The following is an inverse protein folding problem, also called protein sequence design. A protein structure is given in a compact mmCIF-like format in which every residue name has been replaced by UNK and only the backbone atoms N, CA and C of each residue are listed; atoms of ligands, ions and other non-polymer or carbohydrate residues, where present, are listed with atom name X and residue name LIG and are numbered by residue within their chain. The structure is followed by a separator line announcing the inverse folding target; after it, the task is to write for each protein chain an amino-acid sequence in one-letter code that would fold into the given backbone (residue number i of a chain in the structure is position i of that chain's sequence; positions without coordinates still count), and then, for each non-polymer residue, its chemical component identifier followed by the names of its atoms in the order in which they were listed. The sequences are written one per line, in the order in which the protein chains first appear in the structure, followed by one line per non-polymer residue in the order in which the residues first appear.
data_IF_115521744485
#
_entry.id   IF_115521744485
#
_cell.length_a   1.000
_cell.length_b   1.000
_cell.length_c   1.000
_cell.angle_alpha   90.00
_cell.angle_beta   90.00
_cell.angle_gamma   90.00
#
_symmetry.space_group_name_H-M   'P 1'
#
loop_
_entity.id
_entity.type
_entity.pdbx_description
1 polymer ?
#
# COMPACT_ATOMS: atom_id res chain seq x y z
N UNK A 1 4.36 -14.80 -0.69
CA UNK A 1 3.01 -15.20 -0.91
C UNK A 1 2.50 -15.45 -1.96
N UNK A 2 2.90 -15.03 -3.01
CA UNK A 2 2.73 -14.99 -4.24
C UNK A 2 2.40 -16.10 -4.81
N UNK A 3 3.63 -16.94 -4.79
CA UNK A 3 3.82 -18.37 -4.87
C UNK A 3 2.80 -19.59 -4.14
N UNK A 4 2.55 -19.15 -2.75
CA UNK A 4 1.94 -20.00 -1.99
C UNK A 4 0.33 -19.71 -2.58
N UNK A 5 0.01 -19.02 -3.35
CA UNK A 5 -1.70 -18.72 -3.83
C UNK A 5 -1.47 -19.81 -5.18
N UNK A 6 -0.46 -19.80 -5.95
CA UNK A 6 -0.66 -20.75 -7.13
C UNK A 6 -0.34 -22.11 -6.32
N UNK A 7 1.16 -22.62 -5.74
CA UNK A 7 0.92 -23.73 -5.29
C UNK A 7 -0.19 -24.12 -4.93
N UNK A 8 -1.06 -23.39 -4.19
CA UNK A 8 -1.94 -23.71 -3.26
C UNK A 8 -3.10 -23.70 -4.11
N UNK A 9 -3.48 -23.41 -5.50
CA UNK A 9 -4.38 -23.41 -6.62
C UNK A 9 -4.21 -24.90 -7.15
N UNK A 10 -2.42 -25.58 -7.40
CA UNK A 10 -2.20 -26.71 -7.38
C UNK A 10 -2.78 -28.04 -6.82
N UNK A 11 -2.62 -27.88 -5.35
CA UNK A 11 -2.88 -28.70 -4.35
C UNK A 11 -4.96 -28.52 -4.52
N UNK A 12 -4.85 -27.79 -4.36
CA UNK A 12 -6.76 -27.59 -5.25
C UNK A 12 -7.16 -28.07 -6.23
N UNK A 13 -6.58 -28.71 -7.13
CA UNK A 13 -6.23 -29.00 -8.51
C UNK A 13 -7.53 -28.35 -9.47
N UNK A 14 -6.99 -26.71 -9.11
CA UNK A 14 -7.20 -25.79 -10.27
C UNK A 14 -6.49 -25.70 -11.42
N UNK A 15 -7.39 -25.95 -12.09
CA UNK A 15 -6.49 -25.82 -14.06
C UNK A 15 -7.51 -25.07 -14.77
N UNK A 16 -6.42 -24.46 -14.96
CA UNK A 16 -6.94 -23.15 -16.83
C UNK A 16 -7.19 -23.44 -17.97
N UNK A 17 -7.89 -24.36 -18.67
CA UNK A 17 -8.05 -24.95 -19.35
C UNK A 17 -7.53 -26.54 -20.03
N UNK A 18 -7.42 -26.86 -18.54
CA UNK A 18 -6.60 -28.44 -18.57
C UNK A 18 -5.34 -28.22 -18.32
N UNK A 19 -4.56 -27.28 -18.30
CA UNK A 19 -3.11 -27.14 -17.23
C UNK A 19 -3.10 -26.09 -15.97
N UNK A 20 -2.21 -26.17 -15.35
CA UNK A 20 -2.07 -25.62 -14.27
C UNK A 20 -1.13 -24.47 -14.45
N UNK A 21 -1.69 -23.33 -13.39
CA UNK A 21 -0.80 -21.84 -13.79
C UNK A 21 0.86 -22.41 -13.11
N UNK A 22 1.40 -21.59 -14.17
CA UNK A 22 2.69 -21.36 -13.89
C UNK A 22 3.00 -19.87 -13.49
N UNK A 23 4.20 -19.30 -13.22
CA UNK A 23 4.49 -18.21 -13.00
C UNK A 23 5.97 -18.06 -13.39
N UNK A 24 6.36 -16.84 -13.57
CA UNK A 24 7.85 -16.06 -13.74
C UNK A 24 8.13 -14.89 -12.89
N UNK A 25 9.43 -14.79 -12.34
CA UNK A 25 9.30 -13.50 -11.63
C UNK A 25 10.86 -12.94 -12.57
N UNK A 26 10.25 -11.03 -11.75
CA UNK A 26 11.71 -10.44 -12.14
C UNK A 26 11.60 -9.31 -11.15
N UNK A 27 12.73 -8.39 -11.06
CA UNK A 27 13.30 -7.94 -10.15
C UNK A 27 13.33 -6.59 -11.06
N UNK A 28 12.91 -5.49 -9.70
CA UNK A 28 13.11 -4.31 -10.92
C UNK A 28 14.19 -3.37 -9.48
N UNK A 29 15.02 -2.02 -10.07
CA UNK A 29 15.50 -1.85 -8.64
C UNK A 29 15.21 -0.60 -8.63
N UNK A 30 13.87 -0.37 -8.77
CA UNK A 30 13.06 1.01 -9.07
C UNK A 30 13.02 1.94 -9.79
N UNK A 31 13.88 1.23 -10.83
CA UNK A 31 13.81 2.48 -12.28
C UNK A 31 12.69 1.48 -13.25
N UNK A 32 12.16 2.18 -13.76
CA UNK A 32 10.67 2.11 -14.65
C UNK A 32 10.93 1.40 -15.78
N UNK A 33 12.26 1.51 -16.26
CA UNK A 33 12.81 0.43 -17.71
C UNK A 33 12.88 -0.76 -17.05
N UNK A 34 13.60 -1.51 -15.94
CA UNK A 34 13.42 -2.40 -15.30
C UNK A 34 12.49 -3.30 -15.03
N UNK A 35 11.21 -2.63 -14.85
CA UNK A 35 9.92 -3.66 -15.15
C UNK A 35 9.31 -3.87 -16.69
N UNK A 36 9.59 -2.77 -17.31
CA UNK A 36 9.55 -3.06 -18.85
C UNK A 36 10.02 -3.86 -19.55
N UNK A 37 11.01 -3.97 -19.78
CA UNK A 37 12.46 -5.20 -19.84
C UNK A 37 11.69 -6.55 -19.25
N UNK A 38 11.76 -6.60 -18.14
CA UNK A 38 11.21 -8.14 -17.78
C UNK A 38 9.80 -8.30 -18.29
N UNK A 39 8.80 -7.69 -18.21
CA UNK A 39 7.32 -8.51 -18.57
C UNK A 39 7.84 -8.16 -20.45
N UNK A 40 8.59 -7.32 -20.78
CA UNK A 40 8.73 -7.06 -22.37
C UNK A 40 9.34 -9.09 -22.63
N UNK A 41 10.25 -9.21 -22.19
CA UNK A 41 11.36 -10.61 -22.16
C UNK A 41 10.28 -11.64 -21.49
N UNK A 42 9.35 -11.51 -20.83
CA UNK A 42 8.80 -12.82 -20.36
C UNK A 42 7.31 -13.02 -21.61
N UNK A 43 6.67 -11.76 -22.03
CA UNK A 43 5.72 -11.88 -22.97
C UNK A 43 6.83 -12.17 -24.65
N UNK A 44 7.67 -12.03 -24.38
CA UNK A 44 8.72 -12.70 -25.71
C UNK A 44 8.88 -14.29 -25.37
N UNK A 45 8.82 -14.90 -24.56
CA UNK A 45 9.38 -16.21 -24.14
C UNK A 45 7.93 -17.17 -23.76
N UNK A 46 7.11 -16.45 -23.40
CA UNK A 46 5.74 -17.24 -22.84
C UNK A 46 4.62 -16.40 -23.08
N UNK A 47 3.73 -17.58 -22.64
CA UNK A 47 2.51 -17.31 -23.02
C UNK A 47 1.82 -16.03 -21.70
N UNK A 48 1.87 -14.74 -21.48
CA UNK A 48 1.15 -14.48 -20.04
C UNK A 48 -0.16 -14.25 -20.32
N UNK A 49 -1.04 -14.44 -18.99
CA UNK A 49 -2.17 -13.82 -18.57
C UNK A 49 -2.75 -12.88 -18.03
N UNK A 50 -1.66 -12.40 -17.29
CA UNK A 50 -1.22 -11.48 -15.91
C UNK A 50 -0.62 -11.01 -15.37
N UNK A 51 -0.29 -9.38 -14.89
CA UNK A 51 0.61 -9.73 -13.81
C UNK A 51 0.40 -9.15 -12.53
N UNK A 52 1.29 -9.96 -11.46
CA UNK A 52 0.80 -9.30 -10.33
C UNK A 52 2.11 -8.66 -9.49
N UNK A 53 1.56 -7.34 -9.27
CA UNK A 53 2.58 -6.40 -9.43
C UNK A 53 2.36 -5.25 -9.99
N UNK A 54 3.01 -4.13 -9.93
CA UNK A 54 4.59 -4.05 -9.52
C UNK A 54 4.65 -3.38 -8.18
N UNK A 55 5.47 -3.34 -7.40
CA UNK A 55 5.32 -3.05 -5.84
C UNK A 55 5.27 -1.48 -5.64
N UNK A 56 6.23 -0.51 -6.78
CA UNK A 56 6.01 1.19 -6.97
C UNK A 56 5.16 1.24 -7.54
N UNK A 57 4.24 2.71 -7.12
CA UNK A 57 3.72 3.29 -8.42
C UNK A 57 3.81 4.12 -9.45
N UNK A 58 4.96 4.43 -9.68
CA UNK A 58 5.77 4.90 -10.43
C UNK A 58 6.06 3.77 -11.24
N UNK A 59 6.10 2.76 -11.03
CA UNK A 59 6.26 1.23 -12.02
C UNK A 59 4.66 0.86 -12.55
N UNK A 60 3.72 0.83 -11.50
CA UNK A 60 2.23 0.58 -12.11
C UNK A 60 1.77 2.03 -13.20
N UNK A 61 2.47 3.15 -13.18
CA UNK A 61 1.71 4.07 -14.02
C UNK A 61 2.22 3.49 -15.41
N UNK A 62 3.41 2.95 -15.64
CA UNK A 62 4.17 2.99 -16.42
C UNK A 62 3.34 1.41 -17.37
N UNK A 63 3.49 0.36 -16.19
CA UNK A 63 3.02 -1.02 -17.14
C UNK A 63 2.02 -0.89 -17.26
N UNK A 64 0.84 -0.55 -16.36
CA UNK A 64 -0.88 -0.49 -16.83
C UNK A 64 -0.84 -0.31 -18.73
N UNK A 65 -0.66 1.18 -18.77
CA UNK A 65 -0.26 1.45 -20.55
C UNK A 65 -0.14 0.35 -21.09
N UNK A 66 0.82 -0.43 -21.07
CA UNK A 66 1.67 -1.25 -21.72
C UNK A 66 0.70 -2.94 -21.72
N UNK A 67 0.29 -3.01 -20.35
CA UNK A 67 -0.37 -4.45 -20.25
C UNK A 67 -1.38 -4.02 -20.73
N UNK A 68 -2.01 -3.04 -21.13
CA UNK A 68 -3.52 -2.57 -21.85
C UNK A 68 -3.40 -2.77 -23.46
N UNK A 69 -2.08 -2.20 -23.95
CA UNK A 69 -1.72 -2.83 -24.79
C UNK A 69 -1.56 -4.32 -25.43
N UNK A 70 -1.05 -4.82 -24.61
CA UNK A 70 -1.09 -6.29 -24.79
C UNK A 70 -2.44 -6.96 -24.56
N UNK A 71 -3.39 -6.70 -23.75
CA UNK A 71 -4.46 -7.00 -23.55
C UNK A 71 -4.76 -8.02 -22.25
N UNK A 72 -3.73 -7.84 -21.19
CA UNK A 72 -3.50 -8.85 -20.52
C UNK A 72 -4.42 -7.56 -18.79
N UNK A 73 -4.43 -8.30 -17.78
CA UNK A 73 -5.01 -7.15 -16.08
C UNK A 73 -3.38 -7.17 -15.54
N UNK A 74 -3.36 -5.87 -15.36
CA UNK A 74 -2.55 -5.71 -13.87
C UNK A 74 -3.10 -5.38 -12.41
N UNK A 75 -2.74 -6.56 -11.24
CA UNK A 75 -3.36 -6.47 -10.60
C UNK A 75 -2.13 -6.19 -8.93
N UNK A 76 -1.95 -4.93 -8.82
CA UNK A 76 -0.72 -4.76 -7.85
C UNK A 76 -1.56 -4.70 -6.12
N UNK A 77 -0.57 -5.03 -5.42
CA UNK A 77 -1.12 -5.46 -3.97
C UNK A 77 -0.20 -4.25 -3.13
N UNK A 78 0.92 -3.27 -4.04
CA UNK A 78 1.22 -1.87 -3.12
C UNK A 78 1.27 -0.58 -4.07
N UNK A 79 0.87 -0.37 -5.26
CA UNK A 79 1.29 0.55 -6.14
C UNK A 79 -0.36 1.85 -5.03
N UNK A 80 -0.31 2.49 -4.64
CA UNK A 80 -1.11 3.31 -4.00
C UNK A 80 -1.65 4.40 -4.44
N UNK A 81 -1.00 4.80 -6.09
CA UNK A 81 -1.23 6.04 -5.99
C UNK A 81 -2.25 6.48 -6.72
N UNK A 82 -3.23 6.85 -6.34
CA UNK A 82 -4.67 7.35 -7.05
C UNK A 82 -4.96 7.72 -8.22
N UNK A 83 -4.15 8.14 -9.10
CA UNK A 83 -4.07 8.24 -10.49
C UNK A 83 -4.34 7.07 -11.37
N UNK A 84 -4.01 5.98 -10.44
CA UNK A 84 -4.40 4.61 -10.89
C UNK A 84 -5.69 4.42 -10.42
N UNK A 85 -6.51 5.05 -9.93
CA UNK A 85 -7.74 4.73 -9.61
C UNK A 85 -8.59 4.84 -10.97
N UNK A 86 -8.52 5.87 -12.02
CA UNK A 86 -9.25 6.15 -13.10
C UNK A 86 -9.02 4.69 -14.27
N UNK A 87 -10.48 4.56 -14.44
CA UNK A 87 -10.62 3.25 -14.96
C UNK A 87 -10.40 3.88 -16.31
N UNK A 88 -10.76 4.64 -17.13
CA UNK A 88 -10.68 5.48 -18.59
C UNK A 88 -9.39 5.30 -18.74
N UNK A 89 -8.41 5.85 -17.80
CA UNK A 89 -6.78 5.73 -18.34
C UNK A 89 -6.58 4.62 -18.00
N UNK A 90 -6.34 3.62 -17.10
CA UNK A 90 -6.08 2.79 -16.73
C UNK A 90 -7.28 1.45 -16.82
N UNK A 91 -7.53 0.94 -17.89
CA UNK A 91 -8.69 0.23 -18.05
C UNK A 91 -8.48 -1.15 -17.26
N UNK A 92 -6.85 -1.49 -17.81
CA UNK A 92 -6.69 -2.91 -17.78
C UNK A 92 -6.09 -3.25 -16.51
N UNK A 93 -5.89 -1.67 -15.28
CA UNK A 93 -5.39 -2.03 -13.98
C UNK A 93 -6.21 -2.45 -12.87
N UNK A 94 -5.85 -3.27 -11.47
CA UNK A 94 -6.69 -3.50 -10.80
C UNK A 94 -5.45 -3.47 -9.53
N UNK A 95 -6.43 -2.96 -8.03
CA UNK A 95 -5.49 -3.45 -6.67
C UNK A 95 -6.12 -3.78 -5.76
N UNK A 96 -5.39 -4.83 -5.18
CA UNK A 96 -6.00 -5.59 -3.76
C UNK A 96 -5.54 -4.44 -2.78
N UNK A 97 -4.60 -3.64 -2.55
CA UNK A 97 -4.15 -2.57 -1.73
C UNK A 97 -4.80 -1.39 -1.77
N UNK A 98 -5.94 -0.56 -0.78
CA UNK A 98 -6.44 0.40 -0.79
C UNK A 98 -5.94 1.40 -1.64
N UNK A 99 -6.16 2.27 -1.76
CA UNK A 99 -5.85 3.95 -2.84
C UNK A 99 -5.53 4.89 -1.86
N UNK A 100 -4.28 5.51 -1.78
CA UNK A 100 -4.40 7.00 -0.75
C UNK A 100 -5.49 7.98 -0.53
N UNK A 101 -6.43 7.81 -1.84
CA UNK A 101 -7.66 8.33 -1.72
C UNK A 101 -8.17 7.82 0.00
N UNK A 102 -8.10 6.58 0.34
CA UNK A 102 -8.83 6.06 1.09
C UNK A 102 -8.06 6.72 3.16
N UNK A 103 -6.59 6.76 2.36
CA UNK A 103 -5.47 7.14 3.70
C UNK A 103 -5.43 8.57 3.75
N UNK A 104 -5.83 9.37 3.10
CA UNK A 104 -6.17 11.24 3.23
C UNK A 104 -7.08 10.83 3.84
N UNK A 105 -8.64 10.11 3.34
CA UNK A 105 -9.44 10.11 4.32
C UNK A 105 -9.67 10.14 5.81
N UNK A 106 -8.80 8.65 5.81
CA UNK A 106 -8.63 8.43 7.23
C UNK A 106 -7.71 9.19 8.44
N UNK A 107 -6.67 10.05 7.59
CA UNK A 107 -5.86 11.30 7.94
C UNK A 107 -7.15 12.49 8.20
N UNK A 108 -8.18 12.47 7.74
CA UNK A 108 -9.08 13.68 8.11
C UNK A 108 -9.99 13.38 9.06
N UNK A 109 -10.29 12.16 9.11
CA UNK A 109 -11.13 11.60 10.50
C UNK A 109 -9.79 11.65 11.85
N UNK A 110 -8.53 11.27 11.54
CA UNK A 110 -7.83 11.37 12.56
C UNK A 110 -7.69 12.77 13.29
N UNK A 111 -7.65 13.98 12.36
CA UNK A 111 -7.32 15.42 12.82
C UNK A 111 -8.30 15.79 13.61
N UNK A 112 -9.54 15.49 13.16
CA UNK A 112 -11.04 15.86 13.39
C UNK A 112 -11.12 15.37 15.13
N UNK A 113 -10.55 13.89 14.92
CA UNK A 113 -10.69 13.26 16.11
C UNK A 113 -9.56 13.85 17.66
N UNK A 114 -8.58 14.86 16.72
CA UNK A 114 -7.65 15.10 17.48
C UNK A 114 -7.57 16.96 17.67
N UNK A 115 -8.42 17.03 16.71
CA UNK A 115 -9.30 18.63 17.12
C UNK A 115 -7.55 19.62 16.06
N UNK A 116 -7.06 18.46 15.36
CA UNK A 116 -5.66 19.45 14.27
C UNK A 116 -6.56 19.52 13.51
N UNK A 117 -6.19 21.17 12.96
CA UNK A 117 -6.68 21.66 11.60
C UNK A 117 -5.45 22.04 10.88
N UNK A 118 -4.62 21.64 10.41
CA UNK A 118 -3.69 21.71 9.84
C UNK A 118 -2.20 20.91 9.81
N UNK A 119 -1.39 21.27 9.10
CA UNK A 119 -0.22 20.05 8.46
C UNK A 119 1.03 20.93 7.85
N UNK A 120 2.01 20.40 7.82
CA UNK A 120 2.70 20.16 6.66
C UNK A 120 3.15 18.77 6.27
N UNK A 121 2.90 18.97 4.79
CA UNK A 121 3.58 17.59 3.96
C UNK A 121 4.78 17.24 3.72
N UNK A 122 5.83 16.21 4.43
CA UNK A 122 6.79 15.80 3.46
C UNK A 122 6.75 14.72 2.89
N UNK A 123 6.99 15.18 1.22
CA UNK A 123 6.41 13.71 0.26
C UNK A 123 7.68 13.16 -0.86
N UNK A 124 7.94 12.15 -1.16
CA UNK A 124 8.91 11.39 -2.04
C UNK A 124 8.44 12.58 -3.54
N UNK A 125 9.51 12.73 -4.05
CA UNK A 125 8.66 13.37 -5.45
C UNK A 125 8.90 12.42 -6.67
N UNK A 126 8.03 11.25 -6.60
CA UNK A 126 7.33 10.27 -7.73
C UNK A 126 5.72 10.53 -7.67
N UNK A 127 5.15 9.40 -8.23
CA UNK A 127 4.00 9.21 -8.63
C UNK A 127 3.09 8.68 -7.30
N UNK A 128 3.91 8.41 -6.30
CA UNK A 128 2.91 7.84 -4.72
C UNK A 128 3.36 9.07 -3.86
N UNK A 129 4.15 9.63 -4.08
CA UNK A 129 4.48 11.23 -3.14
C UNK A 129 3.13 12.05 -3.94
N UNK A 130 3.48 12.85 -5.07
CA UNK A 130 2.76 13.25 -5.83
C UNK A 130 1.14 13.46 -5.56
N UNK A 131 0.46 11.79 -5.81
CA UNK A 131 -0.60 11.73 -5.86
C UNK A 131 -0.92 11.44 -4.41
N UNK A 132 -0.18 11.08 -3.52
CA UNK A 132 -0.83 10.91 -1.88
C UNK A 132 -1.09 12.43 -1.91
N UNK A 133 0.22 13.62 -1.80
CA UNK A 133 -0.10 15.15 -1.51
C UNK A 133 -1.50 15.43 -1.77
N UNK A 134 -1.75 15.53 -3.28
CA UNK A 134 -2.87 15.55 -3.61
C UNK A 134 -4.15 15.37 -3.48
N UNK A 135 -3.89 14.05 -2.77
CA UNK A 135 -5.03 13.18 -2.24
C UNK A 135 -5.58 13.72 -0.85
N UNK A 136 -4.33 14.19 -0.21
CA UNK A 136 -4.60 14.50 1.42
C UNK A 136 -4.90 16.19 0.81
N UNK A 137 -4.60 17.13 0.28
CA UNK A 137 -4.78 18.19 0.18
C UNK A 137 -6.12 18.95 -0.38
N UNK A 138 -6.72 17.69 -1.08
CA UNK A 138 -7.95 17.74 -1.60
C UNK A 138 -9.03 17.74 -0.36
N UNK A 139 -8.40 16.38 0.04
CA UNK A 139 -9.52 16.01 1.52
C UNK A 139 -9.37 16.81 2.29
N UNK A 140 -8.96 17.17 2.75
CA UNK A 140 -8.22 18.37 3.63
C UNK A 140 -9.30 19.76 3.41
N UNK A 141 -9.11 20.16 2.51
CA UNK A 141 -9.62 21.41 1.87
C UNK A 141 -11.33 20.59 1.92
N UNK A 142 -11.82 19.66 1.14
CA UNK A 142 -12.98 19.36 1.12
C UNK A 142 -14.05 19.40 2.92
N UNK A 143 -13.23 19.23 3.98
CA UNK A 143 -13.16 19.05 5.86
C UNK A 143 -12.84 19.73 6.43
N UNK A 144 -12.89 21.45 5.89
CA UNK A 144 -12.09 22.83 6.27
C UNK A 144 -10.39 22.59 7.38
N UNK A 145 -10.37 21.93 6.64
CA UNK A 145 -8.44 21.18 7.14
C UNK A 145 -7.68 22.13 6.22
N UNK A 146 -6.30 22.00 6.37
CA UNK A 146 -5.18 23.01 5.36
C UNK A 146 -4.38 22.06 5.26
N UNK A 147 -3.10 21.75 4.51
CA UNK A 147 -1.92 21.74 3.93
C UNK A 147 -1.58 22.98 3.74
N UNK A 148 -0.57 23.44 5.20
CA UNK A 148 -0.18 24.24 5.26
C UNK A 148 1.16 25.07 4.27
N UNK A 149 1.87 24.02 4.41
CA UNK A 149 2.88 23.38 2.85
C UNK A 149 3.45 22.12 2.88
N UNK A 150 3.71 22.07 1.58
CA UNK A 150 4.57 21.16 1.18
C UNK A 150 5.91 21.03 0.91
N UNK A 151 6.54 20.15 1.38
CA UNK A 151 8.81 19.76 1.27
C UNK A 151 8.64 18.58 0.40
N UNK A 152 9.37 18.74 -0.64
CA UNK A 152 10.00 17.78 -1.31
C UNK A 152 10.84 17.25 -0.67
N UNK A 153 11.06 15.78 -0.51
CA UNK A 153 11.96 14.73 -1.11
C UNK A 153 12.40 14.40 -1.99
N UNK A 154 13.46 14.91 -2.71
CA UNK A 154 14.03 14.56 -3.82
C UNK A 154 14.66 12.94 -3.94
N UNK A 155 13.90 11.73 -4.44
CA UNK A 155 14.43 10.42 -4.60
C UNK A 155 15.64 10.49 -5.30
N UNK A 156 16.16 11.30 -6.42
CA UNK A 156 17.38 11.60 -7.52
C UNK A 156 18.44 11.73 -6.59
N UNK A 157 18.65 12.58 -5.52
CA UNK A 157 19.84 13.28 -4.89
C UNK A 157 19.00 12.76 -3.43
N UNK A 158 18.29 11.99 -3.27
CA UNK A 158 18.29 11.45 -1.37
C UNK A 158 18.06 12.62 -0.04
N UNK A 159 17.68 13.70 -0.76
CA UNK A 159 17.70 14.96 0.42
C UNK A 159 16.09 15.53 -0.25
N UNK A 160 15.99 16.38 1.02
CA UNK A 160 14.89 16.91 1.68
C UNK A 160 15.43 18.38 0.39
N UNK A 161 14.50 18.86 -0.53
CA UNK A 161 14.95 20.24 -0.92
C UNK A 161 14.64 21.47 0.13
N UNK A 162 15.33 22.55 0.32
CA UNK A 162 15.58 23.40 0.97
C UNK A 162 16.02 22.56 2.52
N UNK A 163 15.97 24.18 3.62
CA UNK A 163 16.24 23.57 4.93
C UNK A 163 15.04 23.11 5.65
N UNK A 164 14.93 22.20 5.96
CA UNK A 164 14.06 20.86 6.59
C UNK A 164 13.72 22.06 8.13
N UNK A 165 14.57 22.16 9.29
CA UNK A 165 14.96 23.27 10.02
C UNK A 165 14.08 24.16 9.96
N UNK A 166 13.82 25.34 8.99
CA UNK A 166 13.52 26.41 8.97
C UNK A 166 12.11 26.32 8.14
N UNK A 167 11.75 25.16 7.41
CA UNK A 167 10.74 25.36 6.83
C UNK A 167 9.93 24.66 7.70
N UNK A 168 10.18 23.52 9.14
CA UNK A 168 9.15 23.30 10.02
C UNK A 168 9.18 24.18 11.09
N UNK A 169 9.98 25.43 11.34
CA UNK A 169 9.83 26.25 12.12
C UNK A 169 9.11 27.47 12.04
N UNK A 170 9.22 27.91 10.94
CA UNK A 170 8.09 28.97 10.54
C UNK A 170 7.48 28.51 10.07
N UNK A 171 6.36 27.15 10.15
CA UNK A 171 5.17 26.62 9.57
C UNK A 171 4.29 27.14 11.11
N UNK A 172 3.06 27.46 10.70
CA UNK A 172 2.42 28.01 11.63
C UNK A 172 2.08 26.42 12.58
N UNK A 173 1.44 25.40 12.13
CA UNK A 173 1.44 23.95 12.66
C UNK A 173 3.28 23.46 12.84
N UNK A 174 2.55 22.44 13.74
CA UNK A 174 3.43 21.34 14.63
C UNK A 174 3.24 19.99 14.18
N UNK A 175 2.08 20.03 13.54
CA UNK A 175 1.98 18.30 12.89
C UNK A 175 2.67 18.39 11.69
N UNK A 176 3.40 17.28 11.65
CA UNK A 176 3.94 16.73 9.90
C UNK A 176 3.96 15.58 9.82
N UNK A 177 3.09 15.56 8.46
CA UNK A 177 3.25 14.27 7.62
C UNK A 177 3.85 13.70 6.64
N UNK A 178 4.41 12.25 6.96
CA UNK A 178 5.02 12.12 6.22
C UNK A 178 4.94 11.07 5.12
N UNK A 179 4.69 11.38 3.60
CA UNK A 179 4.00 10.76 2.84
C UNK A 179 5.57 10.30 2.42
N UNK A 180 5.97 8.86 2.46
CA UNK A 180 6.76 8.16 1.74
C UNK A 180 7.59 7.03 2.21
N UNK A 181 7.92 6.10 1.01
CA UNK A 181 7.88 4.72 1.36
C UNK A 181 8.76 4.51 2.29
N UNK A 182 9.05 3.22 2.98
CA UNK A 182 9.63 2.91 4.31
C UNK A 182 11.29 2.78 3.79
N UNK A 183 11.97 2.73 2.52
CA UNK A 183 12.71 3.14 2.13
C UNK A 183 13.21 4.58 2.26
N UNK A 184 12.62 5.63 2.17
CA UNK A 184 13.22 6.95 2.40
C UNK A 184 12.93 7.36 4.03
N UNK A 185 12.15 7.06 4.39
CA UNK A 185 11.67 7.48 5.66
C UNK A 185 12.74 7.40 6.51
N UNK A 186 13.89 6.36 6.79
CA UNK A 186 15.03 6.60 7.67
C UNK A 186 15.96 8.02 7.62
N UNK A 187 15.94 8.22 6.20
CA UNK A 187 16.56 9.27 5.71
C UNK A 187 16.21 10.61 5.89
N UNK A 188 14.57 11.00 6.10
CA UNK A 188 14.15 11.91 5.83
C UNK A 188 13.97 12.07 7.54
N UNK A 189 13.38 11.18 8.07
CA UNK A 189 13.29 10.64 9.98
C UNK A 189 15.19 11.34 10.53
N UNK A 190 15.95 10.70 9.72
CA UNK A 190 17.70 11.41 10.27
C UNK A 190 17.75 12.88 9.86
N UNK A 191 17.33 13.21 8.97
CA UNK A 191 17.47 15.34 8.66
C UNK A 191 16.80 15.43 9.79
N UNK A 192 15.51 14.94 9.71
CA UNK A 192 15.01 16.22 11.41
C UNK A 192 15.39 15.84 12.54
N UNK A 193 15.64 14.31 12.88
CA UNK A 193 16.59 14.48 13.99
C UNK A 193 17.76 15.68 14.21
N UNK A 194 18.59 15.49 13.42
CA UNK A 194 19.47 16.25 13.31
C UNK A 194 19.27 17.66 13.19
N UNK A 195 18.47 17.91 12.97
CA UNK A 195 17.63 19.40 12.87
C UNK A 195 16.92 19.60 13.91
N UNK A 196 16.84 18.93 14.55
CA UNK A 196 15.71 19.31 16.11
C UNK A 196 14.56 19.47 15.88
N UNK A 197 14.05 18.91 15.15
CA UNK A 197 12.01 19.45 14.36
C UNK A 197 11.21 17.85 14.50
N UNK A 198 11.59 17.08 15.33
CA UNK A 198 11.08 15.86 16.08
C UNK A 198 10.60 16.67 17.51
N UNK A 199 10.32 15.01 18.41
CA UNK A 199 9.52 15.17 19.42
C UNK A 199 11.05 16.04 20.33
N UNK A 200 10.27 16.64 21.35
CA UNK A 200 8.60 17.07 21.70
C UNK A 200 7.97 17.97 21.40
N UNK A 201 8.27 18.64 20.45
CA UNK A 201 7.36 20.06 19.77
C UNK A 201 6.64 19.63 18.77
N UNK A 202 7.29 18.40 17.43
CA UNK A 202 6.68 18.44 16.46
C UNK A 202 5.69 16.80 16.81
N UNK A 203 4.73 16.88 16.50
CA UNK A 203 3.81 15.39 16.10
C UNK A 203 4.15 14.84 14.79
N UNK A 204 4.73 13.58 14.44
CA UNK A 204 4.70 13.19 13.16
C UNK A 204 3.73 11.94 12.81
N UNK A 205 3.32 11.97 11.93
CA UNK A 205 2.35 10.55 11.27
C UNK A 205 3.03 9.98 9.81
N UNK A 206 3.23 9.24 9.48
CA UNK A 206 3.93 8.45 8.38
C UNK A 206 2.98 7.81 8.05
N UNK A 207 3.49 7.75 7.00
CA UNK A 207 2.52 6.93 5.89
C UNK A 207 3.01 5.22 5.81
N UNK A 208 4.30 4.35 6.99
CA UNK A 208 4.35 3.57 7.13
C UNK A 208 5.22 3.43 8.50
N UNK A 209 5.23 2.09 8.99
CA UNK A 209 6.54 2.27 9.88
C UNK A 209 7.55 2.57 10.15
N UNK A 210 8.36 2.89 11.19
CA UNK A 210 9.88 3.18 11.20
C UNK A 210 10.30 2.15 11.45
N UNK A 211 11.42 1.90 10.24
CA UNK A 211 12.08 0.95 10.58
C UNK A 211 13.73 1.35 11.43
N UNK A 212 13.30 0.84 12.88
CA UNK A 212 14.13 1.26 14.14
C UNK A 212 15.88 0.87 14.36
N UNK A 213 15.57 -0.30 13.89
CA UNK A 213 17.35 -0.40 13.16
C UNK A 213 18.30 0.60 12.25
N UNK A 214 17.86 1.60 11.57
CA UNK A 214 18.51 2.61 11.07
C UNK A 214 19.10 3.39 11.92
N UNK A 215 18.43 3.44 13.27
CA UNK A 215 19.02 4.56 14.28
C UNK A 215 19.64 4.24 15.49
N UNK A 216 20.56 5.31 15.83
CA UNK A 216 21.35 5.09 17.13
C UNK A 216 19.92 5.01 18.27
N UNK A 217 20.35 3.77 19.26
CA UNK A 217 19.45 4.23 20.65
C UNK A 217 19.10 5.44 21.37
N UNK A 218 20.31 6.31 20.63
CA UNK A 218 20.38 7.83 21.53
C UNK A 218 18.90 8.36 20.76
N UNK A 219 18.94 8.33 19.74
CA UNK A 219 17.36 9.09 19.26
C UNK A 219 16.67 8.50 19.43
N UNK A 220 16.44 7.33 19.82
CA UNK A 220 14.95 6.62 20.31
C UNK A 220 13.70 7.60 21.21
N UNK A 221 14.05 7.92 22.17
CA UNK A 221 13.63 9.13 22.60
C UNK A 221 12.62 10.41 22.03
N UNK A 222 13.34 10.82 20.71
CA UNK A 222 12.79 11.71 19.87
C UNK A 222 11.72 10.97 19.19
N UNK A 223 11.56 10.26 18.58
CA UNK A 223 11.04 9.37 17.73
C UNK A 223 9.67 8.77 19.00
N UNK A 224 9.81 8.63 19.95
CA UNK A 224 8.74 8.85 20.74
C UNK A 224 7.27 9.39 20.55
N UNK A 225 6.05 8.68 20.38
CA UNK A 225 5.25 9.51 20.11
C UNK A 225 4.76 9.95 18.87
N UNK A 226 5.38 9.68 17.81
CA UNK A 226 5.27 9.42 16.08
C UNK A 226 4.22 8.41 16.10
N UNK A 227 2.86 8.68 15.14
CA UNK A 227 1.62 7.77 14.66
C UNK A 227 2.34 7.81 13.50
N UNK A 228 2.24 6.05 12.94
CA UNK A 228 1.89 5.65 11.66
C UNK A 228 0.66 5.16 10.56
N UNK A 229 0.13 5.51 9.77
CA UNK A 229 -1.21 5.26 9.43
C UNK A 229 -0.62 3.79 8.17
N UNK A 230 -0.98 2.73 8.55
CA UNK A 230 -0.77 1.79 7.47
C UNK A 230 -1.73 1.24 6.86
N UNK A 231 -2.11 0.62 5.97
CA UNK A 231 -2.88 -0.36 5.49
C UNK A 231 -2.86 -1.69 5.87
N UNK A 232 -4.14 -2.03 6.28
CA UNK A 232 -3.86 -3.39 7.31
C UNK A 232 -4.79 -4.88 6.64
N UNK A 233 -5.01 -6.10 6.87
CA UNK A 233 -6.05 -6.76 6.97
C UNK A 233 -6.91 -7.02 7.61
N UNK A 234 -8.04 -7.47 7.35
CA UNK A 234 -9.27 -8.06 8.55
C UNK A 234 -8.64 -8.21 9.84
N UNK A 235 -7.72 -9.64 9.50
CA UNK A 235 -7.41 -10.15 10.74
C UNK A 235 -7.19 -9.14 11.84
N UNK A 236 -5.78 -7.78 11.49
CA UNK A 236 -5.93 -6.60 12.44
C UNK A 236 -6.68 -5.90 13.27
N UNK A 237 -7.65 -5.80 12.84
CA UNK A 237 -9.17 -5.17 13.08
C UNK A 237 -10.27 -5.71 13.38
N UNK A 238 -10.18 -6.69 13.69
CA UNK A 238 -11.24 -7.90 13.88
C UNK A 238 -12.21 -8.07 12.94
N UNK A 239 -11.59 -8.10 11.76
CA UNK A 239 -12.68 -8.07 10.57
C UNK A 239 -12.82 -9.36 9.89
N UNK A 240 -14.02 -9.40 8.57
CA UNK A 240 -14.00 -10.99 8.85
C UNK A 240 -12.67 -11.47 7.56
N UNK A 241 -12.27 -12.67 7.56
CA UNK A 241 -11.33 -13.34 6.72
C UNK A 241 -11.29 -14.32 6.26
N UNK A 242 -10.92 -15.12 5.16
CA UNK A 242 -10.87 -16.48 5.28
C UNK A 242 -9.61 -17.17 6.14
N UNK A 243 -10.01 -17.83 7.24
CA UNK A 243 -8.66 -17.83 8.16
C UNK A 243 -8.02 -19.24 7.68
N UNK A 244 -9.17 -20.20 7.25
CA UNK A 244 -8.63 -21.89 7.00
C UNK A 244 -7.95 -21.45 5.37
N UNK A 245 -7.92 -20.50 4.57
CA UNK A 245 -7.34 -20.19 3.54
C UNK A 245 -6.13 -19.74 3.70
N UNK A 246 -5.85 -18.34 5.06
CA UNK A 246 -5.02 -17.79 5.60
C UNK A 246 -3.79 -19.15 6.07
N UNK A 247 -4.26 -20.07 6.79
CA UNK A 247 -3.59 -21.00 7.16
C UNK A 247 -2.97 -22.28 6.30
N UNK A 248 -3.78 -22.37 5.60
CA UNK A 248 -3.47 -23.32 4.17
C UNK A 248 -2.18 -22.50 3.80
N UNK A 249 -2.30 -21.42 2.96
CA UNK A 249 -1.27 -20.50 2.71
C UNK A 249 -0.18 -20.31 3.29
N UNK A 250 -0.07 -19.78 4.76
CA UNK A 250 1.20 -20.18 5.27
C UNK A 250 1.70 -21.80 5.76
N UNK A 251 1.21 -22.72 5.88
CA UNK A 251 1.72 -23.64 5.51
C UNK A 251 2.14 -24.10 4.35
N UNK A 252 1.54 -24.06 2.76
CA UNK A 252 2.41 -24.25 1.94
C UNK A 252 3.29 -22.92 1.73
N UNK A 253 3.49 -21.59 1.97
CA UNK A 253 4.87 -20.66 2.31
C UNK A 253 5.83 -21.45 3.38
N UNK A 254 5.43 -21.73 4.33
CA UNK A 254 6.51 -22.74 5.07
C UNK A 254 7.23 -23.75 4.74
N UNK A 255 6.65 -24.73 3.89
CA UNK A 255 6.74 -25.85 2.53
C UNK A 255 7.68 -25.51 2.11
N UNK A 256 7.37 -24.81 1.24
CA UNK A 256 7.92 -24.30 -0.42
C UNK A 256 8.84 -23.35 -0.46
N UNK A 257 8.98 -22.32 0.55
CA UNK A 257 9.67 -21.28 0.71
C UNK A 257 10.41 -20.76 2.22
N UNK A 258 10.55 -21.98 3.14
CA UNK A 258 11.09 -22.04 4.14
C UNK A 258 11.61 -20.40 5.12
N UNK A 259 13.08 -20.13 3.84
CA UNK A 259 13.73 -19.39 4.49
C UNK A 259 12.96 -18.03 3.83
N UNK A 260 12.28 -17.55 3.47
CA UNK A 260 11.43 -16.42 3.13
C UNK A 260 10.49 -16.55 3.86
N UNK A 261 9.70 -17.38 4.80
CA UNK A 261 8.61 -17.11 5.40
C UNK A 261 8.94 -16.39 7.18
N UNK A 262 8.90 -15.47 7.11
CA UNK A 262 9.03 -14.81 8.79
C UNK A 262 8.46 -15.62 9.86
N UNK A 263 7.08 -16.34 10.28
CA UNK A 263 6.54 -16.94 10.94
C UNK A 263 5.50 -16.17 11.04
N UNK A 264 4.12 -16.60 10.81
CA UNK A 264 2.44 -15.86 10.98
C UNK A 264 2.57 -14.65 11.62
N UNK A 265 2.99 -14.85 12.87
CA UNK A 265 3.02 -13.23 13.67
C UNK A 265 3.53 -12.20 12.75
N UNK A 266 4.79 -12.02 11.94
CA UNK A 266 5.70 -11.38 11.11
C UNK A 266 5.70 -10.95 9.86
N UNK A 267 4.58 -11.80 9.34
CA UNK A 267 4.01 -11.89 7.90
C UNK A 267 3.53 -9.83 7.85
N UNK A 268 4.31 -9.59 6.87
CA UNK A 268 3.96 -8.03 6.30
C UNK A 268 2.22 -8.18 5.89
N UNK A 269 1.75 -7.26 6.04
CA UNK A 269 0.73 -6.83 5.36
C UNK A 269 0.20 -6.89 3.75
N UNK A 270 1.54 -6.62 2.83
CA UNK A 270 1.60 -6.07 1.74
C UNK A 270 1.42 -8.10 1.18
N UNK A 271 2.05 -9.07 1.74
CA UNK A 271 2.65 -10.45 1.21
C UNK A 271 0.78 -10.93 1.36
N UNK A 272 -0.14 -10.27 2.13
CA UNK A 272 -1.25 -11.01 2.43
C UNK A 272 -2.03 -10.01 1.21
N UNK A 273 -1.69 -9.12 0.78
CA UNK A 273 -2.45 -8.34 -0.80
C UNK A 273 -2.02 -8.81 -1.86
N UNK A 274 -0.85 -9.45 -1.36
CA UNK A 274 -0.14 -10.01 -2.99
C UNK A 274 -0.86 -11.54 -3.16
N UNK A 275 -1.41 -12.04 -2.07
CA UNK A 275 -1.86 -13.48 -2.27
C UNK A 275 -3.00 -13.22 -2.67
N UNK A 276 -4.04 -12.60 -1.95
CA UNK A 276 -5.35 -11.99 -2.58
C UNK A 276 -5.28 -11.11 -4.33
N UNK A 277 -4.67 -10.78 -4.49
CA UNK A 277 -4.13 -10.16 -5.64
C UNK A 277 -3.67 -11.55 -7.04
N UNK A 278 -2.75 -12.39 -6.67
CA UNK A 278 -3.01 -13.69 -7.29
C UNK A 278 -3.94 -14.60 -7.37
N UNK A 279 -4.87 -14.94 -6.07
CA UNK A 279 -5.98 -15.59 -6.24
C UNK A 279 -6.89 -14.93 -6.65
N UNK A 280 -7.38 -13.51 -7.15
CA UNK A 280 -8.09 -13.05 -8.05
C UNK A 280 -7.99 -13.07 -9.37
N UNK A 281 -6.72 -13.15 -9.64
CA UNK A 281 -6.18 -13.62 -11.24
C UNK A 281 -6.76 -15.17 -11.63
N UNK A 282 -6.24 -15.87 -10.15
CA UNK A 282 -6.55 -17.45 -10.81
C UNK A 282 -8.29 -17.53 -10.64
N UNK A 283 -8.64 -17.21 -9.76
CA UNK A 283 -10.43 -17.54 -9.58
C UNK A 283 -11.20 -16.62 -11.28
N UNK A 284 -10.55 -15.70 -11.29
CA UNK A 284 -11.11 -15.07 -12.97
C UNK A 284 -10.69 -15.92 -14.17
N UNK A 285 -9.62 -16.12 -13.77
CA UNK A 285 -9.07 -16.93 -15.28
C UNK A 285 -9.80 -18.57 -14.97
N UNK A 286 -10.33 -19.18 -13.68
CA UNK A 286 -11.06 -20.07 -13.84
C UNK A 286 -12.85 -19.70 -14.46
N UNK A 287 -13.19 -18.77 -13.99
CA UNK A 287 -14.12 -18.22 -14.13
C UNK A 287 -14.44 -18.19 -15.62
N UNK A 288 -13.31 -17.65 -16.53
CA UNK A 288 -13.23 -17.32 -17.89
C UNK A 288 -13.42 -18.84 -18.86
N UNK A 289 -12.73 -19.83 -18.20
CA UNK A 289 -12.52 -20.99 -18.74
C UNK A 289 -13.65 -21.86 -18.35
N UNK A 290 -14.26 -21.78 -17.40
CA UNK A 290 -15.69 -22.67 -16.79
C UNK A 290 -17.10 -21.95 -18.00
N UNK A 291 -16.83 -21.04 -18.36
CA UNK A 291 -17.46 -20.65 -19.46
C UNK A 291 -17.87 -21.15 -20.74
N UNK A 292 -16.26 -21.36 -21.56
CA UNK A 292 -16.58 -22.11 -22.15
C UNK A 292 -16.42 -24.00 -22.30
N UNK A 293 -16.75 -24.14 -21.55
CA UNK A 293 -16.77 -25.84 -21.38
C UNK A 293 -17.87 -27.00 -22.89
N UNK A 294 -18.38 -26.18 -23.68
CA UNK A 294 -19.18 -26.52 -24.89
C UNK A 294 -18.59 -26.28 -26.08
N UNK A 295 -16.87 -25.93 -26.17
CA UNK A 295 -16.47 -25.97 -27.85
C UNK A 295 -15.18 -26.23 -27.67
N UNK A 296 -14.49 -27.26 -28.52
CA UNK A 296 -13.74 -28.15 -28.60
C UNK A 296 -12.67 -26.79 -28.96
N UNK A 297 -12.61 -25.67 -28.71
CA UNK A 297 -11.42 -24.21 -28.63
C UNK A 297 -10.65 -24.36 -27.14
N UNK A 298 -9.71 -23.88 -26.97
CA UNK A 298 -8.96 -23.30 -25.93
C UNK A 298 -9.87 -22.46 -25.38
N UNK A 299 -9.66 -21.82 -24.35
CA UNK A 299 -10.65 -21.16 -23.91
C UNK A 299 -9.37 -20.02 -23.80
N UNK A 300 -8.14 -20.09 -23.56
CA UNK A 300 -7.14 -18.95 -23.78
C UNK A 300 -6.40 -19.16 -25.42
N UNK A 301 -6.37 -18.13 -26.20
CA UNK A 301 -5.27 -17.68 -26.90
C UNK A 301 -4.74 -16.65 -27.00
N UNK A 302 -3.73 -16.51 -27.55
CA UNK A 302 -2.59 -15.66 -27.84
C UNK A 302 -2.05 -15.26 -29.63
N UNK A 303 -1.90 -14.35 -29.54
CA UNK A 303 -1.08 -13.48 -30.60
C UNK A 303 0.23 -14.00 -30.35
N UNK A 304 1.25 -14.41 -30.50
CA UNK A 304 2.86 -14.62 -30.34
C UNK A 304 3.47 -13.67 -31.33
N UNK A 305 4.87 -13.04 -30.53
CA UNK A 305 5.75 -12.73 -31.40
C UNK A 305 7.05 -12.54 -30.63
N UNK A 306 7.82 -12.54 -31.42
CA UNK A 306 9.28 -12.37 -30.51
C UNK A 306 9.28 -10.91 -30.28
N UNK A 307 8.51 -10.04 -30.73
CA UNK A 307 8.75 -8.54 -30.59
C UNK A 307 7.29 -8.31 -29.56
N UNK A 308 7.89 -8.54 -28.19
CA UNK A 308 6.48 -8.16 -27.11
C UNK A 308 5.89 -6.91 -27.31
N UNK A 309 5.50 -6.14 -27.75
CA UNK A 309 4.69 -5.43 -28.26
C UNK A 309 3.75 -5.39 -29.36
N UNK A 310 4.34 -6.63 -29.63
CA UNK A 310 3.08 -7.37 -30.39
C UNK A 310 2.58 -8.42 -29.86
N UNK A 311 2.82 -8.74 -28.83
CA UNK A 311 2.02 -10.03 -28.54
C UNK A 311 0.77 -9.47 -28.01
N UNK A 312 -0.01 -10.47 -28.01
CA UNK A 312 -2.13 -9.79 -27.36
C UNK A 312 -2.26 -11.23 -27.15
N UNK A 313 -3.12 -10.72 -25.74
CA UNK A 313 -3.96 -11.90 -25.14
C UNK A 313 -5.56 -11.39 -25.70
N UNK A 314 -6.00 -12.80 -26.54
CA UNK A 314 -7.35 -12.45 -27.11
C UNK A 314 -8.65 -12.48 -26.54
N UNK A 315 -8.33 -13.19 -25.51
CA UNK A 315 -9.53 -12.96 -24.88
C UNK A 315 -9.64 -12.19 -23.80
N UNK A 316 -9.19 -10.71 -23.55
CA UNK A 316 -8.66 -9.75 -22.52
C UNK A 316 -10.28 -9.22 -21.89
N UNK A 317 -10.89 -8.54 -22.65
CA UNK A 317 -12.31 -8.44 -22.24
C UNK A 317 -12.98 -9.02 -21.29
N UNK A 318 -13.26 -10.73 -21.58
CA UNK A 318 -14.05 -11.72 -21.00
C UNK A 318 -12.92 -11.61 -19.61
N UNK A 319 -11.26 -11.77 -19.35
CA UNK A 319 -10.97 -11.29 -18.36
C UNK A 319 -10.61 -10.63 -17.76
N UNK A 320 -11.14 -9.25 -18.12
CA UNK A 320 -11.14 -8.17 -17.48
C UNK A 320 -12.17 -8.04 -16.96
N UNK A 321 -13.48 -8.45 -17.69
CA UNK A 321 -15.08 -8.34 -17.30
C UNK A 321 -15.01 -10.04 -15.67
N UNK A 322 -14.31 -10.64 -16.09
CA UNK A 322 -14.40 -11.78 -15.16
C UNK A 322 -13.52 -11.45 -13.35
N UNK A 323 -12.05 -10.53 -13.74
CA UNK A 323 -11.87 -9.86 -12.65
C UNK A 323 -12.66 -8.56 -12.03
N UNK A 324 -13.63 -7.99 -12.98
CA UNK A 324 -14.32 -6.69 -12.27
C UNK A 324 -15.30 -7.75 -11.54
N UNK A 325 -15.51 -8.45 -11.92
CA UNK A 325 -17.44 -9.65 -10.97
C UNK A 325 -16.32 -10.49 -10.22
N UNK A 326 -15.56 -10.46 -9.66
CA UNK A 326 -15.06 -11.42 -8.66
C UNK A 326 -15.12 -10.52 -7.45
N UNK A 327 -15.76 -11.67 -6.85
CA UNK A 327 -15.98 -11.46 -5.29
C UNK A 327 -16.09 -13.29 -4.37
N UNK A 328 -15.12 -12.48 -3.60
CA UNK A 328 -15.19 -13.60 -2.65
C UNK A 328 -14.73 -12.82 -0.92
N UNK A 329 -14.61 -13.86 0.17
CA UNK A 329 -14.07 -13.80 1.26
C UNK A 329 -12.51 -14.15 1.23
N UNK A 330 -11.10 -13.43 0.99
CA UNK A 330 -9.86 -13.58 1.24
C UNK A 330 -8.96 -13.48 2.06
N UNK A 331 -8.05 -13.76 2.11
CA UNK A 331 -6.80 -14.17 3.56
C UNK A 331 -6.73 -12.40 4.28
N UNK A 332 -6.61 -10.94 3.38
CA UNK A 332 -6.84 -9.95 3.89
C UNK A 332 -8.40 -9.27 3.85
N UNK A 333 -9.34 -9.93 3.63
CA UNK A 333 -10.53 -9.43 3.90
C UNK A 333 -11.75 -9.74 2.48
N UNK A 334 -12.54 -9.23 2.40
CA UNK A 334 -13.61 -9.19 1.68
C UNK A 334 -12.77 -8.64 -0.14
N UNK A 335 -13.20 -9.16 -1.29
CA UNK A 335 -12.42 -8.62 -2.13
C UNK A 335 -13.68 -8.55 -2.81
N UNK A 336 -13.05 -7.24 -3.63
CA UNK A 336 -14.86 -6.94 -4.75
C UNK A 336 -14.26 -5.87 -5.51
N UNK A 337 -14.39 -5.55 -6.96
CA UNK A 337 -14.05 -4.79 -7.74
C UNK A 337 -15.90 -4.23 -8.49
N UNK A 338 -15.26 -2.80 -8.98
CA UNK A 338 -16.41 -1.95 -9.78
C UNK A 338 -16.01 -2.03 -11.43
N UNK A 339 -16.70 -1.71 -11.87
CA UNK A 339 -16.59 -1.21 -13.49
C UNK A 339 -15.95 0.42 -13.19
N UNK A 340 -16.64 1.35 -11.98
CA UNK A 340 -16.41 2.47 -11.75
C UNK A 340 -14.89 3.10 -11.58
N UNK A 341 -14.10 2.01 -10.77
CA UNK A 341 -12.62 2.34 -10.40
C UNK A 341 -11.91 1.51 -10.48
N UNK A 342 -10.60 1.49 -10.31
CA UNK A 342 -10.00 0.25 -10.47
C UNK A 342 -9.33 -0.40 -9.14
N UNK A 343 -9.66 0.14 -8.05
CA UNK A 343 -9.72 -0.07 -6.40
C UNK A 343 -10.61 -1.49 -6.21
N UNK A 344 -10.16 -2.31 -5.09
CA UNK A 344 -10.90 -2.97 -4.55
C UNK A 344 -11.69 -2.19 -3.64
N UNK A 345 -13.03 -2.52 -3.72
CA UNK A 345 -14.01 -1.46 -2.56
C UNK A 345 -14.40 -1.76 -1.68
N UNK A 346 -14.45 -2.82 -0.83
CA UNK A 346 -14.60 -2.99 0.27
C UNK A 346 -13.55 -4.19 1.17
N UNK A 347 -13.74 -4.45 2.66
CA UNK A 347 -12.56 -4.88 3.11
C UNK A 347 -11.55 -3.89 2.93
N UNK A 348 -11.28 -2.89 3.13
CA UNK A 348 -10.43 -1.16 3.20
C UNK A 348 -10.33 -1.06 4.51
N UNK A 349 -9.00 -1.58 5.03
CA UNK A 349 -8.55 -1.03 6.34
C UNK A 349 -7.05 -0.54 6.60
N UNK A 350 -7.44 0.52 7.52
CA UNK A 350 -5.87 0.91 8.30
C UNK A 350 -5.60 0.59 9.68
N UNK A 351 -4.69 0.57 9.97
CA UNK A 351 -4.61 0.93 11.80
C UNK A 351 -4.02 2.59 12.01
N UNK A 352 -3.60 2.60 13.06
CA UNK A 352 -3.06 3.61 13.75
C UNK A 352 -1.64 3.13 14.59
N UNK A 353 -0.61 2.93 14.46
CA UNK A 353 0.68 2.55 15.25
C UNK A 353 1.57 3.57 15.83
N UNK A 354 1.08 3.50 17.37
CA UNK A 354 1.95 5.05 18.37
C UNK A 354 3.92 4.05 18.43
N UNK A 355 4.93 4.74 18.02
CA UNK A 355 5.94 4.37 18.82
C UNK A 355 5.58 4.99 20.28
N UNK A 356 6.26 3.58 21.08
CA UNK A 356 6.39 3.56 22.55
C UNK A 356 7.86 4.09 22.83
N UNK A 357 7.83 3.89 24.41
CA UNK A 357 9.10 3.59 24.87
C UNK A 357 8.56 2.17 25.24
N UNK A 358 9.80 0.90 25.42
CA UNK A 358 9.92 -0.39 25.89
C UNK A 358 11.12 -0.32 26.48
N UNK A 359 11.58 -1.48 27.17
CA UNK A 359 12.55 -1.83 28.09
C UNK A 359 14.01 -1.85 27.27
N UNK A 360 13.83 -2.35 25.65
CA UNK A 360 14.74 -2.79 24.73
C UNK A 360 14.94 -1.64 23.84
N UNK A 361 14.70 -0.52 23.93
CA UNK A 361 14.32 0.82 22.83
C UNK A 361 13.17 1.68 22.94
N UNK A 362 11.98 1.14 21.43
CA UNK A 362 10.98 1.43 20.91
C UNK A 362 10.22 0.19 20.51
N UNK A 363 8.63 0.32 20.98
CA UNK A 363 7.71 -0.48 19.96
C UNK A 363 7.09 -0.03 19.69
N UNK A 364 6.47 -0.68 18.24
CA UNK A 364 5.35 -0.12 17.82
C UNK A 364 3.88 -0.72 18.26
N UNK A 365 3.19 0.24 18.79
CA UNK A 365 2.16 -0.07 19.71
C UNK A 365 0.72 0.19 18.86
N UNK A 366 -0.11 -0.56 18.33
CA UNK A 366 -1.37 -0.77 17.77
C UNK A 366 -2.42 0.30 18.68
N UNK A 367 -3.03 1.57 18.25
CA UNK A 367 -3.31 2.24 19.31
C UNK A 367 -5.19 2.65 18.56
N UNK A 368 -5.21 2.40 17.02
CA UNK A 368 -6.85 2.82 16.67
C UNK A 368 -6.75 1.71 15.10
N UNK A 369 -7.97 1.42 15.22
CA UNK A 369 -8.64 0.69 14.15
C UNK A 369 -9.53 1.46 12.92
N UNK A 370 -9.38 1.53 11.78
CA UNK A 370 -9.96 2.21 11.10
C UNK A 370 -10.67 1.23 10.05
N UNK A 371 -11.98 0.93 9.60
CA UNK A 371 -12.55 0.38 8.35
C UNK A 371 -13.63 1.03 7.70
N UNK A 372 -13.36 1.30 6.73
CA UNK A 372 -14.15 2.25 5.77
C UNK A 372 -15.39 1.32 5.97
N UNK A 373 -16.80 2.44 5.68
CA UNK A 373 -16.72 3.87 5.59
C UNK A 373 -17.07 4.47 7.03
N UNK A 374 -15.95 3.71 8.08
CA UNK A 374 -16.67 4.07 9.53
C UNK A 374 -15.71 5.18 10.04
N UNK A 375 -15.23 5.59 11.14
CA UNK A 375 -14.47 6.36 11.70
C UNK A 375 -13.22 5.28 12.54
N UNK A 376 -12.09 6.21 12.82
CA UNK A 376 -11.44 5.83 13.54
C UNK A 376 -11.84 4.95 15.08
N UNK A 377 -11.40 4.20 15.39
CA UNK A 377 -11.98 3.39 16.87
C UNK A 377 -10.71 2.78 17.44
N UNK A 378 -10.98 2.68 19.16
CA UNK A 378 -10.09 2.08 19.57
C UNK A 378 -10.24 0.43 19.62
N UNK A 379 -8.71 0.38 20.00
CA UNK A 379 -8.90 -1.63 19.62
C UNK A 379 -9.46 -2.38 21.20
N UNK A 380 -10.02 -3.41 21.08
CA UNK A 380 -10.28 -4.12 22.28
C UNK A 380 -9.08 -4.27 23.46
N UNK A 381 -7.40 -4.40 22.98
CA UNK A 381 -6.51 -4.26 23.77
C UNK A 381 -6.81 -2.78 23.92
N UNK A 382 -7.29 -1.84 24.89
CA UNK A 382 -6.95 -0.10 25.63
C UNK A 382 -6.04 0.25 25.11
N UNK A 383 -5.24 0.78 24.69
CA UNK A 383 -3.48 0.98 24.01
C UNK A 383 -3.55 2.41 24.53
N UNK A 384 -3.07 2.80 25.35
CA UNK A 384 -2.96 4.94 25.45
C UNK A 384 -1.91 5.07 24.13
N UNK A 385 -2.28 6.39 23.53
CA UNK A 385 -1.13 7.19 23.07
C UNK A 385 -0.43 7.95 23.75
N UNK A 386 1.07 7.39 23.67
CA UNK A 386 2.16 8.33 24.25
C UNK A 386 2.19 10.03 23.12
N UNK A 387 2.19 10.72 23.60
CA UNK A 387 2.91 11.70 22.60
C UNK A 387 4.31 12.01 22.74
N UNK A 388 4.74 13.00 21.70
CA UNK A 388 6.19 13.78 21.66
C UNK A 388 6.38 14.23 23.05
N UNK A 389 7.53 13.86 23.61
CA UNK A 389 7.67 14.25 24.97
C UNK A 389 7.74 13.40 26.28
N UNK A 390 7.30 11.90 25.36
CA UNK A 390 6.94 11.34 27.23
C UNK A 390 5.49 11.52 27.64
N UNK A 391 4.42 12.08 26.91
CA UNK A 391 3.31 12.98 27.25
C UNK A 391 2.01 11.83 27.21
N UNK A 392 0.88 12.24 27.80
CA UNK A 392 -0.34 11.96 28.14
C UNK A 392 -1.19 13.12 27.55
N UNK A 393 -0.66 14.27 27.65
CA UNK A 393 -0.98 15.40 27.25
C UNK A 393 -1.71 15.86 25.32
N UNK A 394 -2.25 15.61 24.47
CA UNK A 394 -2.88 15.63 23.42
C UNK A 394 -2.08 16.83 23.28
N UNK A 395 -1.08 17.11 21.86
CA UNK A 395 -0.59 17.98 21.23
C UNK A 395 -2.01 18.81 20.67
N UNK A 396 -1.61 20.17 21.13
CA UNK A 396 -2.37 21.13 20.09
C UNK A 396 -2.13 21.14 18.36
N UNK A 397 -1.19 20.78 18.12
CA UNK A 397 -1.09 20.87 16.42
C UNK A 397 -0.58 22.14 16.21
N UNK A 398 -0.72 23.27 17.00
CA UNK A 398 -0.08 24.35 17.32
C UNK A 398 1.45 25.21 17.70
N UNK A 399 1.78 25.85 16.94
CA UNK A 399 2.90 27.16 17.44
C UNK A 399 2.44 27.45 18.88
N UNK A 400 3.13 27.37 19.61
CA UNK A 400 3.22 28.16 21.04
C UNK A 400 4.66 28.76 21.57
N UNK A 401 4.28 29.94 21.67
CA UNK A 401 4.73 31.10 22.77
C UNK A 401 4.68 31.10 24.37
N UNK A 402 5.56 30.64 24.89
CA UNK A 402 5.36 30.70 26.39
C UNK A 402 3.49 30.62 26.45
N UNK A 403 2.72 29.59 26.65
CA UNK A 403 1.39 29.76 26.89
C UNK A 403 0.28 30.30 26.09
N UNK A 404 0.66 30.75 24.88
CA UNK A 404 -0.43 31.32 23.61
C UNK A 404 0.02 31.05 22.58
N UNK A 405 -1.37 29.86 22.14
CA UNK A 405 -1.40 29.45 20.84
C UNK A 405 -1.56 30.59 19.80
N UNK A 406 -0.34 30.32 19.09
CA UNK A 406 -0.16 31.53 17.30
C UNK A 406 -1.82 30.76 16.78
N UNK A 407 -2.71 31.61 16.30
CA UNK A 407 -4.10 31.23 15.90
C UNK A 407 -3.76 31.43 14.18
#
# INVERSE_FOLDING_TARGET
MFKAAIVLAHQYNISIGGEFIRWQEGQSTGAVIDVVDVVCHALSTSNIVGIVGPYLSREAEIIAPFAQKIGIPVISYSATDPDLSNRNVYPNFYRTVPSDDLAALALVKLFIRFNWTSCTVIYQNDAFGLGGVRSISNSFNASGLAVKRTVEFDIATLSIRGNLKSLLTNAATRIVVLWAISAYTPLILQDALDSNVVGPYFTWILSSAISINYFNETYYQNLIGMLSIEPVTGSVVNALINTTLLDAAYSIWQQYEPESFPGSMNVDYYALFAFDATWTLIQSLQKLCASKINNSSSCLSFFESSYCFNCRFVQSNLLLDAVTRTEFLGISGPIQFSYNVTNRITGLYYTAKNTQPSSNGVNFVHVLDYSHPGDWRIPAQENIIVWSGNSFTKPTGQASLKGVNLR
#
